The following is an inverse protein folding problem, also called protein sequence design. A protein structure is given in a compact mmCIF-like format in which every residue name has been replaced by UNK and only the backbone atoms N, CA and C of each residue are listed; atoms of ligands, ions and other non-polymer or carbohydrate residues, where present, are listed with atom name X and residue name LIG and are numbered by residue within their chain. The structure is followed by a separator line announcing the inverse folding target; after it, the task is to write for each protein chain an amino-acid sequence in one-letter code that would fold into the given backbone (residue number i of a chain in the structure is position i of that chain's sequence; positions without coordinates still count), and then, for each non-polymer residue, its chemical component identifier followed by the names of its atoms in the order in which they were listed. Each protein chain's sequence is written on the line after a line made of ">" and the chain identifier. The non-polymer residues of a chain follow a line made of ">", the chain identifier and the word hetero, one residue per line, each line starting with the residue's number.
data_IF_606641349818
#
_entry.id   IF_606641349818
#
_cell.length_a   1.000
_cell.length_b   1.000
_cell.length_c   1.000
_cell.angle_alpha   90.00
_cell.angle_beta   90.00
_cell.angle_gamma   90.00
#
_symmetry.space_group_name_H-M   'P 1'
#
loop_
_entity.id
_entity.type
_entity.pdbx_description
1 polymer ?
#
# COMPACT_ATOMS: atom_id res chain seq x y z
N UNK A 1 -5.36 7.19 -10.36
CA UNK A 1 -6.59 7.88 -11.79
C UNK A 1 -7.16 8.76 -10.90
N UNK A 2 -7.08 10.04 -11.78
CA UNK A 2 -7.86 11.05 -11.21
C UNK A 2 -8.67 10.91 -12.64
N UNK A 3 -10.14 10.26 -12.32
CA UNK A 3 -11.44 9.80 -13.13
C UNK A 3 -12.49 11.14 -12.71
N UNK A 4 -11.93 11.76 -14.28
CA UNK A 4 -12.46 13.17 -14.40
C UNK A 4 -13.81 13.04 -15.17
N UNK A 5 -14.67 12.98 -14.51
CA UNK A 5 -16.59 13.08 -15.20
C UNK A 5 -16.75 14.53 -14.94
N UNK A 6 -17.24 15.34 -16.57
CA UNK A 6 -17.85 16.66 -15.98
C UNK A 6 -16.74 17.90 -15.28
N UNK A 7 -15.67 17.60 -15.97
CA UNK A 7 -14.54 18.47 -14.85
C UNK A 7 -14.49 18.76 -13.53
N UNK A 8 -15.34 17.82 -12.55
CA UNK A 8 -15.04 17.54 -11.50
C UNK A 8 -15.07 16.18 -11.26
N UNK A 9 -13.30 16.26 -10.77
CA UNK A 9 -12.12 14.97 -10.34
C UNK A 9 -12.70 14.20 -9.40
N UNK A 10 -13.28 13.75 -9.23
CA UNK A 10 -13.36 12.94 -7.99
C UNK A 10 -12.24 11.74 -7.74
N UNK A 11 -12.06 11.71 -6.48
CA UNK A 11 -11.27 10.98 -5.78
C UNK A 11 -11.59 9.79 -6.00
N UNK A 12 -11.62 9.28 -6.95
CA UNK A 12 -12.21 7.82 -6.69
C UNK A 12 -11.25 6.62 -6.09
N UNK A 13 -10.17 6.94 -6.12
CA UNK A 13 -8.70 5.84 -5.06
C UNK A 13 -9.17 6.31 -3.63
N UNK A 14 -10.15 5.41 -2.28
CA UNK A 14 -9.58 5.17 -1.33
C UNK A 14 -8.45 5.40 -0.96
N UNK A 15 -7.99 6.02 -0.03
CA UNK A 15 -6.43 6.02 0.66
C UNK A 15 -7.04 5.28 1.91
N UNK A 16 -5.68 4.47 2.67
CA UNK A 16 -6.33 4.31 3.92
C UNK A 16 -6.12 5.23 4.93
N UNK A 17 -6.90 5.14 5.83
CA UNK A 17 -6.45 5.96 7.01
C UNK A 17 -5.01 5.48 7.80
N UNK A 18 -4.38 6.54 8.28
CA UNK A 18 -2.99 6.03 8.95
C UNK A 18 -2.67 4.89 10.19
N UNK A 19 -3.93 4.53 10.50
CA UNK A 19 -4.34 3.51 11.25
C UNK A 19 -4.69 2.18 10.35
N UNK A 20 -5.31 1.98 9.37
CA UNK A 20 -5.23 1.04 8.37
C UNK A 20 -4.41 0.68 8.03
N UNK A 21 -3.69 2.26 7.14
CA UNK A 21 -1.82 1.78 6.47
C UNK A 21 -1.12 0.44 7.35
N UNK A 22 -0.57 1.42 8.43
CA UNK A 22 0.41 0.93 9.56
C UNK A 22 -0.58 -0.61 9.94
N UNK A 23 -1.51 -0.88 9.88
CA UNK A 23 -2.05 -2.00 10.25
C UNK A 23 -1.80 -3.11 9.29
N UNK A 24 -2.15 -2.65 7.72
CA UNK A 24 -2.56 -3.74 6.82
C UNK A 24 -0.92 -3.53 5.51
N UNK A 25 0.11 -2.42 6.11
CA UNK A 25 1.22 -2.49 5.17
C UNK A 25 1.59 -3.50 5.70
N UNK A 26 2.34 -4.20 6.79
CA UNK A 26 3.38 -5.85 6.89
C UNK A 26 2.27 -6.99 6.16
N UNK A 27 1.41 -6.85 6.19
CA UNK A 27 0.70 -8.20 5.34
C UNK A 27 0.99 -7.66 3.84
N UNK A 28 1.31 -6.42 3.42
CA UNK A 28 0.92 -6.55 1.65
C UNK A 28 2.44 -6.85 1.34
N UNK A 29 3.60 -6.47 2.48
CA UNK A 29 4.96 -6.35 1.90
C UNK A 29 5.71 -8.25 1.63
N UNK A 30 4.53 -9.08 2.98
CA UNK A 30 4.89 -9.85 2.74
C UNK A 30 3.56 -11.68 1.82
N UNK A 31 2.86 -10.06 1.21
CA UNK A 31 2.10 -11.12 0.49
C UNK A 31 2.47 -11.19 -1.22
N UNK A 32 2.25 -13.00 -1.50
CA UNK A 32 2.64 -13.67 -2.75
C UNK A 32 1.80 -13.15 -3.66
N UNK A 33 2.65 -12.23 -4.54
CA UNK A 33 1.53 -12.65 -5.80
C UNK A 33 1.23 -13.39 -7.01
N UNK A 34 -0.21 -13.62 -7.24
CA UNK A 34 -0.85 -14.96 -7.38
C UNK A 34 -1.77 -14.25 -8.50
N UNK A 35 -2.27 -15.56 -9.21
CA UNK A 35 -2.79 -15.09 -10.46
C UNK A 35 -4.11 -14.64 -10.05
N UNK A 36 -5.18 -14.84 -8.42
CA UNK A 36 -6.11 -14.23 -8.42
C UNK A 36 -5.65 -12.63 -7.80
N UNK A 37 -4.22 -12.18 -8.10
CA UNK A 37 -4.33 -10.76 -7.32
C UNK A 37 -2.92 -10.87 -7.41
N UNK A 38 -2.18 -10.07 -9.00
CA UNK A 38 -1.44 -9.72 -9.35
C UNK A 38 -0.28 -9.16 -8.78
N UNK A 39 -0.77 -8.32 -7.73
CA UNK A 39 0.21 -7.03 -6.77
C UNK A 39 0.17 -7.63 -5.30
N UNK A 40 1.45 -7.89 -4.65
CA UNK A 40 1.91 -8.09 -3.66
C UNK A 40 3.44 -7.53 -3.37
N UNK A 41 4.01 -7.41 -2.19
CA UNK A 41 4.86 -6.57 -1.71
C UNK A 41 5.87 -7.32 -1.79
N UNK A 42 5.81 -8.87 -1.71
CA UNK A 42 6.71 -9.62 -2.02
C UNK A 42 7.62 -10.21 -3.19
N UNK A 43 9.01 -9.65 -2.85
CA UNK A 43 9.82 -9.83 -4.00
C UNK A 43 10.35 -8.70 -4.90
N UNK A 44 9.47 -7.52 -4.34
CA UNK A 44 9.72 -6.24 -5.32
C UNK A 44 9.86 -5.33 -3.99
N UNK A 45 9.06 -5.04 -2.96
CA UNK A 45 9.29 -3.80 -2.07
C UNK A 45 9.68 -4.66 -0.35
N UNK A 46 9.80 -5.94 -0.29
CA UNK A 46 9.24 -6.81 0.66
C UNK A 46 11.00 -5.82 1.67
N UNK A 47 12.34 -5.58 0.41
CA UNK A 47 13.31 -5.24 1.40
C UNK A 47 13.51 -3.69 1.34
N UNK A 48 12.52 -3.28 0.59
CA UNK A 48 12.59 -1.87 0.08
C UNK A 48 11.78 -0.70 1.34
N UNK A 49 11.26 -1.40 2.30
CA UNK A 49 10.71 -0.59 3.53
C UNK A 49 11.28 -0.78 4.60
N UNK A 50 12.25 -0.25 5.78
CA UNK A 50 12.22 -0.97 6.90
C UNK A 50 11.40 -0.44 7.85
N UNK A 51 11.03 -0.97 8.76
CA UNK A 51 10.46 -0.80 9.97
C UNK A 51 11.03 -1.16 11.20
N UNK A 52 10.25 -0.52 12.30
CA UNK A 52 10.99 -1.06 14.16
C UNK A 52 9.86 -2.17 14.40
N UNK A 53 10.00 -2.43 15.28
CA UNK A 53 9.15 -3.36 16.04
C UNK A 53 7.56 -2.67 16.28
N UNK A 54 7.50 -1.63 16.72
CA UNK A 54 5.96 -1.27 16.35
C UNK A 54 5.54 -0.85 14.98
N UNK A 55 5.90 -1.10 14.10
CA UNK A 55 5.32 -1.50 12.64
C UNK A 55 5.44 0.25 12.02
N UNK A 56 6.88 1.56 12.34
CA UNK A 56 6.73 2.65 12.25
C UNK A 56 7.77 2.65 10.91
N UNK A 57 7.61 3.11 9.81
CA UNK A 57 8.30 2.89 8.67
C UNK A 57 9.56 4.02 9.07
N UNK A 58 11.05 3.56 9.45
CA UNK A 58 12.65 4.37 9.51
C UNK A 58 12.67 5.02 8.32
N UNK A 59 12.51 6.13 8.33
CA UNK A 59 13.37 6.77 7.13
C UNK A 59 14.75 6.69 7.12
N UNK A 60 15.69 6.73 5.78
CA UNK A 60 17.03 6.74 5.11
C UNK A 60 17.51 7.72 5.55
#
# INVERSE_FOLDING_TARGET
>A
DLSCLWGQCLKLARRPTAEEFQRFLPWFLQDRPTLQCAKGGLGAYDTSVSMDANGTILGE
#
